data_IF_474586204787
#
_entry.id   IF_474586204787
#
_cell.length_a   1.000
_cell.length_b   1.000
_cell.length_c   1.000
_cell.angle_alpha   90.00
_cell.angle_beta   90.00
_cell.angle_gamma   90.00
#
_symmetry.space_group_name_H-M   'P 1'
#
loop_
_entity.id
_entity.type
_entity.pdbx_description
1 polymer ?
#
# COMPACT_ATOMS: atom_id res chain seq x y z
N UNK A 1 -35.42 32.23 -31.21
CA UNK A 1 -34.29 32.69 -30.70
C UNK A 1 -33.81 30.74 -31.28
N UNK A 2 -32.92 30.44 -32.23
CA UNK A 2 -32.52 29.14 -32.84
C UNK A 2 -31.87 28.96 -31.76
N UNK A 3 -32.37 27.69 -31.01
CA UNK A 3 -31.13 26.62 -30.38
C UNK A 3 -29.98 26.26 -31.11
N UNK A 4 -28.52 26.24 -30.40
CA UNK A 4 -27.42 26.24 -31.33
C UNK A 4 -27.14 24.76 -31.28
N UNK A 5 -26.19 24.54 -32.51
CA UNK A 5 -26.34 22.75 -32.27
C UNK A 5 -24.78 22.33 -31.31
N UNK A 6 -25.05 21.25 -30.51
CA UNK A 6 -23.87 20.72 -29.74
C UNK A 6 -22.35 21.15 -30.49
N UNK A 7 -22.00 20.76 -31.74
CA UNK A 7 -20.62 21.32 -32.54
C UNK A 7 -20.51 22.71 -32.46
N UNK A 8 -21.62 23.82 -32.34
CA UNK A 8 -21.36 24.94 -32.68
C UNK A 8 -20.92 25.56 -31.09
N UNK A 9 -21.52 24.42 -30.11
CA UNK A 9 -20.97 24.96 -28.63
C UNK A 9 -20.14 24.51 -28.33
N UNK A 10 -19.41 23.54 -28.62
CA UNK A 10 -17.90 23.31 -28.88
C UNK A 10 -16.98 23.94 -29.14
N UNK A 11 -17.16 24.46 -30.42
CA UNK A 11 -16.54 25.40 -30.86
C UNK A 11 -16.05 27.06 -30.53
N UNK A 12 -17.15 27.38 -29.70
CA UNK A 12 -17.60 28.55 -29.19
C UNK A 12 -17.09 28.45 -27.63
N UNK A 13 -16.87 27.21 -26.80
CA UNK A 13 -16.15 27.13 -25.83
C UNK A 13 -14.08 27.04 -26.04
N UNK A 14 -14.21 25.88 -27.15
CA UNK A 14 -12.43 26.25 -27.39
C UNK A 14 -12.13 27.75 -27.87
N UNK A 15 -12.78 28.31 -28.22
CA UNK A 15 -12.21 29.90 -28.21
C UNK A 15 -12.43 30.64 -27.75
N UNK A 16 -13.12 30.13 -26.09
CA UNK A 16 -13.34 31.07 -25.15
C UNK A 16 -14.02 32.02 -25.33
N UNK A 17 -15.18 31.96 -26.12
CA UNK A 17 -15.89 33.27 -26.33
C UNK A 17 -17.76 33.02 -25.57
N UNK A 18 -17.79 31.98 -24.80
CA UNK A 18 -18.80 31.54 -24.20
C UNK A 18 -18.15 31.04 -22.74
N UNK A 19 -18.75 32.24 -22.25
CA UNK A 19 -18.79 31.96 -20.62
C UNK A 19 -19.78 31.89 -20.35
N UNK A 20 -20.65 31.03 -19.70
CA UNK A 20 -21.71 31.05 -19.20
C UNK A 20 -21.99 31.74 -18.00
N UNK A 21 -22.50 32.49 -17.97
CA UNK A 21 -22.61 33.43 -16.67
C UNK A 21 -22.94 32.16 -15.61
N UNK A 22 -22.53 32.69 -14.37
CA UNK A 22 -22.02 31.80 -13.04
C UNK A 22 -23.64 30.35 -12.78
N UNK A 23 -24.87 31.57 -13.14
CA UNK A 23 -25.94 30.78 -12.56
C UNK A 23 -26.52 29.50 -13.79
N UNK A 24 -26.24 29.69 -14.79
CA UNK A 24 -26.74 29.32 -16.25
C UNK A 24 -25.53 27.91 -16.24
N UNK A 25 -24.40 28.37 -15.80
CA UNK A 25 -23.38 27.07 -16.10
C UNK A 25 -24.01 25.96 -14.57
N UNK A 26 -24.39 26.67 -13.54
CA UNK A 26 -24.89 25.81 -11.82
C UNK A 26 -26.14 24.91 -12.42
N UNK A 27 -27.18 25.40 -13.25
CA UNK A 27 -28.64 24.93 -13.92
C UNK A 27 -27.96 23.76 -14.67
N UNK A 28 -27.14 23.96 -15.65
CA UNK A 28 -26.60 23.06 -16.20
C UNK A 28 -26.11 21.86 -15.65
N UNK A 29 -25.64 21.86 -14.98
CA UNK A 29 -24.93 20.84 -13.83
C UNK A 29 -25.54 20.00 -13.13
N UNK A 30 -26.63 21.11 -12.52
CA UNK A 30 -27.36 20.65 -11.73
C UNK A 30 -28.32 19.54 -12.68
N UNK A 31 -29.00 20.05 -13.68
CA UNK A 31 -29.72 19.03 -14.65
C UNK A 31 -28.79 17.90 -15.07
N UNK A 32 -27.85 18.28 -15.35
CA UNK A 32 -26.66 16.73 -15.62
C UNK A 32 -26.46 15.99 -14.42
N UNK A 33 -26.45 16.36 -13.33
CA UNK A 33 -26.08 15.60 -12.08
C UNK A 33 -27.81 14.91 -11.43
N UNK A 34 -28.89 15.83 -12.18
CA UNK A 34 -29.92 14.96 -11.89
C UNK A 34 -29.98 13.86 -13.32
N UNK A 35 -29.56 14.00 -14.16
CA UNK A 35 -29.71 13.03 -14.80
C UNK A 35 -28.86 11.54 -14.78
N UNK A 36 -27.73 12.34 -14.43
CA UNK A 36 -26.63 10.84 -13.72
C UNK A 36 -27.28 9.81 -12.71
N UNK A 37 -27.94 11.09 -11.54
CA UNK A 37 -28.61 10.14 -10.33
C UNK A 37 -29.68 9.53 -10.79
N UNK A 38 -30.40 9.93 -11.71
CA UNK A 38 -31.76 9.17 -12.22
C UNK A 38 -31.31 7.71 -13.41
N UNK A 39 -30.27 8.35 -14.34
CA UNK A 39 -29.37 7.03 -14.71
C UNK A 39 -29.01 5.75 -13.82
N UNK A 40 -28.17 6.21 -12.62
CA UNK A 40 -27.81 5.39 -11.50
C UNK A 40 -29.39 4.85 -10.81
N UNK A 41 -30.21 5.21 -10.87
CA UNK A 41 -31.37 4.88 -9.75
C UNK A 41 -31.76 3.50 -10.96
N UNK A 42 -32.09 4.04 -12.31
CA UNK A 42 -32.17 2.82 -13.29
C UNK A 42 -31.46 1.99 -13.87
N UNK A 43 -30.44 1.89 -12.81
CA UNK A 43 -29.49 0.84 -13.16
C UNK A 43 -28.48 1.27 -14.42
N UNK A 44 -29.17 1.98 -15.30
CA UNK A 44 -27.91 1.98 -16.91
C UNK A 44 -26.72 3.02 -16.81
N UNK A 45 -26.08 3.63 -15.52
CA UNK A 45 -24.86 3.84 -15.24
C UNK A 45 -24.67 3.49 -14.29
N UNK A 46 -23.85 3.04 -14.04
CA UNK A 46 -22.90 2.36 -12.92
C UNK A 46 -23.47 1.05 -12.27
N UNK A 47 -24.10 0.11 -13.09
CA UNK A 47 -24.14 -1.24 -13.17
C UNK A 47 -22.95 -1.86 -14.20
N UNK A 48 -21.47 -1.50 -13.77
CA UNK A 48 -20.71 -2.41 -14.43
C UNK A 48 -20.89 -3.79 -13.87
N UNK A 49 -21.39 -4.54 -14.74
CA UNK A 49 -20.96 -5.71 -14.80
C UNK A 49 -19.96 -6.35 -14.29
N UNK A 50 -18.66 -5.14 -14.35
CA UNK A 50 -17.31 -5.77 -14.09
C UNK A 50 -17.32 -5.10 -12.57
N UNK A 51 -18.22 -4.76 -11.54
CA UNK A 51 -17.95 -5.34 -10.03
C UNK A 51 -17.69 -6.71 -9.87
N UNK A 52 -18.76 -7.74 -10.67
CA UNK A 52 -17.97 -9.00 -10.49
C UNK A 52 -16.66 -9.60 -11.29
N UNK A 53 -16.34 -8.36 -11.99
CA UNK A 53 -14.84 -8.90 -12.75
C UNK A 53 -13.74 -8.15 -11.72
N UNK A 54 -12.87 -8.65 -11.27
CA UNK A 54 -11.65 -7.75 -10.77
C UNK A 54 -11.22 -6.92 -11.90
N UNK A 55 -11.09 -5.59 -11.78
CA UNK A 55 -10.57 -4.92 -12.12
C UNK A 55 -9.32 -5.22 -13.15
N UNK A 56 -8.32 -4.92 -14.75
CA UNK A 56 -7.62 -5.24 -14.98
C UNK A 56 -6.31 -4.46 -14.17
N UNK A 57 -5.14 -4.67 -14.09
CA UNK A 57 -4.09 -4.36 -12.58
C UNK A 57 -3.42 -2.71 -13.94
N UNK A 58 -3.35 -2.12 -13.30
CA UNK A 58 -2.71 -0.83 -13.45
C UNK A 58 -1.16 -0.84 -14.70
N UNK A 59 -0.43 -1.60 -14.09
CA UNK A 59 0.92 -2.09 -14.80
C UNK A 59 0.41 -3.44 -15.40
N UNK A 60 0.86 -3.01 -17.09
CA UNK A 60 0.19 -4.40 -17.77
C UNK A 60 0.88 -5.85 -17.34
N UNK A 61 0.48 -7.07 -17.28
CA UNK A 61 1.08 -7.99 -17.44
C UNK A 61 1.24 -8.61 -15.39
N UNK A 62 0.48 -7.66 -14.17
CA UNK A 62 0.29 -7.56 -13.21
C UNK A 62 -1.10 -7.75 -13.03
N UNK A 63 -0.95 -7.92 -11.16
CA UNK A 63 -2.52 -8.76 -11.04
C UNK A 63 -2.80 -7.42 -9.65
N UNK A 64 -4.20 -6.99 -9.90
CA UNK A 64 -4.33 -6.21 -8.68
C UNK A 64 -5.05 -7.33 -7.37
N UNK A 65 -5.17 -6.79 -6.56
CA UNK A 65 -5.36 -7.19 -5.33
C UNK A 65 -7.03 -8.16 -5.44
N UNK A 66 -7.33 -7.05 -5.80
CA UNK A 66 -8.50 -7.47 -6.24
C UNK A 66 -9.00 -8.93 -7.39
N UNK A 67 -7.67 -9.20 -8.12
CA UNK A 67 -7.73 -10.52 -8.85
C UNK A 67 -7.27 -11.17 -8.52
N UNK A 68 -6.22 -11.30 -7.51
CA UNK A 68 -5.57 -12.12 -6.90
C UNK A 68 -6.33 -12.84 -5.53
N UNK A 69 -7.20 -11.87 -4.31
CA UNK A 69 -7.83 -12.27 -4.28
C UNK A 69 -9.21 -13.24 -4.86
N UNK A 70 -9.71 -12.95 -5.86
CA UNK A 70 -10.41 -13.86 -6.57
C UNK A 70 -9.68 -15.03 -7.08
N UNK A 71 -8.70 -15.21 -7.26
CA UNK A 71 -7.67 -16.22 -7.50
C UNK A 71 -7.73 -17.14 -6.67
N UNK A 72 -7.52 -16.46 -5.39
CA UNK A 72 -6.99 -17.41 -4.43
C UNK A 72 -8.61 -17.69 -3.25
N UNK A 73 -9.36 -17.22 -3.64
CA UNK A 73 -10.60 -17.31 -2.92
C UNK A 73 -10.83 -16.85 -1.62
N UNK A 74 -10.35 -15.76 -1.40
CA UNK A 74 -9.78 -15.05 -0.10
C UNK A 74 -10.67 -13.65 -0.22
N UNK A 75 -10.74 -13.20 0.76
CA UNK A 75 -11.24 -11.52 0.53
C UNK A 75 -10.36 -10.15 0.25
N UNK A 76 -10.44 -9.17 -0.26
CA UNK A 76 -9.71 -8.47 -0.75
C UNK A 76 -8.71 -7.50 0.78
N UNK A 77 -9.59 -7.78 1.66
CA UNK A 77 -9.22 -7.19 2.91
C UNK A 77 -7.94 -8.24 3.47
N UNK A 78 -8.16 -9.40 3.17
CA UNK A 78 -7.53 -10.23 3.94
C UNK A 78 -5.99 -10.15 2.85
N UNK A 79 -5.65 -10.04 1.67
CA UNK A 79 -5.05 -10.57 0.84
C UNK A 79 -4.36 -8.76 0.88
N UNK A 80 -4.91 -8.04 1.02
CA UNK A 80 -4.07 -6.37 1.53
C UNK A 80 -3.52 -6.61 2.89
N UNK A 81 -3.80 -7.41 3.79
CA UNK A 81 -3.51 -8.08 4.81
C UNK A 81 -2.12 -8.77 4.92
N UNK A 82 -2.34 -9.77 4.34
CA UNK A 82 -0.88 -10.58 3.29
C UNK A 82 -0.10 -9.69 2.57
N UNK A 83 -0.23 -8.43 1.84
CA UNK A 83 0.74 -7.48 1.78
C UNK A 83 1.50 -6.40 2.31
N UNK A 84 0.75 -6.16 3.45
CA UNK A 84 1.16 -5.55 4.70
C UNK A 84 2.02 -6.08 5.41
N UNK A 85 1.37 -7.64 5.89
CA UNK A 85 2.38 -8.46 6.36
C UNK A 85 3.57 -9.21 5.59
N UNK A 86 4.06 -8.47 4.45
CA UNK A 86 5.00 -8.86 3.44
C UNK A 86 4.83 -10.27 3.54
N UNK A 87 3.95 -11.19 3.21
CA UNK A 87 2.93 -12.51 3.32
C UNK A 87 3.20 -12.63 1.17
N UNK A 88 2.67 -11.58 1.20
CA UNK A 88 2.83 -11.25 -0.56
C UNK A 88 3.20 -10.20 -1.63
N UNK A 89 4.31 -10.55 -2.13
CA UNK A 89 5.10 -9.42 -2.46
C UNK A 89 4.13 -8.62 -3.23
N UNK A 90 4.09 -7.67 -3.13
CA UNK A 90 3.61 -6.39 -3.85
C UNK A 90 4.60 -5.16 -4.18
N UNK A 91 4.00 -4.03 -5.08
CA UNK A 91 4.66 -2.79 -5.66
C UNK A 91 3.43 -1.87 -5.20
N UNK A 92 3.77 -1.23 -4.48
CA UNK A 92 3.05 0.19 -4.97
C UNK A 92 3.01 1.46 -6.08
N UNK A 93 2.23 1.45 -6.40
CA UNK A 93 2.13 2.44 -7.54
C UNK A 93 1.12 3.46 -7.66
N UNK A 94 2.00 4.71 -7.77
CA UNK A 94 0.83 5.85 -7.20
C UNK A 94 0.35 6.47 -9.01
N UNK A 95 -0.59 6.35 -9.17
CA UNK A 95 -1.56 7.04 -10.28
C UNK A 95 -2.41 8.27 -9.90
N UNK A 96 -1.36 9.51 -10.43
CA UNK A 96 -2.23 11.10 -10.06
C UNK A 96 -2.12 11.04 -7.98
N UNK A 97 -3.23 11.44 -7.49
CA UNK A 97 -3.29 11.49 -6.21
C UNK A 97 -3.17 9.98 -4.99
N UNK A 98 -3.78 8.91 -6.26
CA UNK A 98 -4.19 7.71 -5.35
C UNK A 98 -2.52 6.60 -5.26
N UNK A 99 -2.66 6.16 -4.55
CA UNK A 99 -1.92 4.43 -4.48
C UNK A 99 -2.51 2.93 -4.72
N UNK A 100 -2.14 2.17 -5.13
CA UNK A 100 -2.36 0.56 -5.74
C UNK A 100 -1.36 0.07 -5.90
N UNK A 101 -2.12 -0.99 -5.25
CA UNK A 101 -0.73 -2.36 -5.06
C UNK A 101 -0.90 -3.42 -5.90
N UNK A 102 -0.08 -3.66 -7.00
CA UNK A 102 0.12 -4.28 -7.93
C UNK A 102 0.80 -5.81 -7.35
N UNK A 103 0.30 -7.11 -7.53
CA UNK A 103 1.22 -7.93 -7.68
C UNK A 103 1.88 -8.51 -9.22
N UNK A 104 3.13 -8.71 -8.83
CA UNK A 104 3.59 -9.53 -9.97
C UNK A 104 3.19 -11.10 -10.31
N UNK A 105 3.09 -11.59 -11.48
CA UNK A 105 3.09 -12.71 -11.72
C UNK A 105 4.06 -13.89 -10.81
N UNK A 106 5.17 -13.46 -11.08
CA UNK A 106 6.38 -14.29 -10.15
C UNK A 106 5.94 -14.67 -8.61
N UNK A 107 5.39 -13.67 -7.75
CA UNK A 107 5.07 -13.44 -6.43
C UNK A 107 3.93 -14.52 -6.57
N UNK A 108 2.98 -14.39 -7.33
CA UNK A 108 1.74 -15.33 -7.66
C UNK A 108 1.62 -16.64 -7.59
N UNK A 109 2.72 -17.48 -7.50
CA UNK A 109 2.42 -18.77 -7.85
C UNK A 109 2.86 -19.60 -6.44
N UNK A 110 4.24 -18.52 -5.64
CA UNK A 110 4.50 -19.21 -4.46
C UNK A 110 3.58 -19.05 -3.58
N UNK A 111 2.70 -17.72 -3.38
CA UNK A 111 1.83 -16.97 -2.75
C UNK A 111 0.31 -17.93 -2.96
N UNK A 112 0.17 -18.66 -4.04
CA UNK A 112 -1.02 -19.82 -4.57
C UNK A 112 -0.49 -21.00 -3.45
N UNK A 113 0.74 -21.57 -3.65
CA UNK A 113 1.23 -22.89 -3.05
C UNK A 113 0.78 -22.72 -1.50
N UNK A 114 1.49 -21.61 -0.88
CA UNK A 114 1.55 -21.04 0.43
C UNK A 114 0.06 -21.24 0.97
N UNK A 115 -1.15 -20.37 0.54
CA UNK A 115 -2.48 -20.58 0.52
C UNK A 115 -2.96 -21.70 0.49
N UNK A 116 -2.82 -22.88 -0.35
CA UNK A 116 -3.80 -23.85 -0.54
C UNK A 116 -3.03 -24.88 0.82
N UNK A 117 -2.03 -24.80 1.09
CA UNK A 117 -1.21 -25.40 2.08
C UNK A 117 -1.96 -25.20 3.32
N UNK A 118 -1.77 -23.96 3.70
CA UNK A 118 -2.41 -23.57 4.96
C UNK A 118 -4.29 -23.74 4.97
N UNK A 119 -4.24 -23.48 4.00
CA UNK A 119 -6.10 -24.07 3.70
C UNK A 119 -6.47 -25.87 4.36
N UNK A 120 -5.50 -26.56 3.56
CA UNK A 120 -5.51 -28.06 4.07
C UNK A 120 -4.69 -28.51 5.12
N UNK A 121 -4.35 -27.16 6.39
CA UNK A 121 -3.85 -27.79 7.48
C UNK A 121 -2.21 -28.54 7.56
N UNK A 122 -2.31 -29.31 5.81
CA UNK A 122 -0.93 -29.68 5.49
C UNK A 122 0.42 -29.33 5.60
N UNK A 123 0.26 -28.21 6.08
CA UNK A 123 1.51 -27.15 6.28
C UNK A 123 1.92 -27.26 7.80
N UNK A 124 2.88 -27.89 8.30
CA UNK A 124 3.58 -27.41 9.57
C UNK A 124 3.58 -25.53 9.61
N UNK A 125 2.53 -25.02 9.46
CA UNK A 125 2.77 -23.61 9.02
C UNK A 125 3.96 -22.61 8.48
N UNK A 126 4.58 -23.57 7.24
CA UNK A 126 5.72 -22.61 6.96
C UNK A 126 5.61 -22.16 5.63
N UNK A 127 4.90 -20.65 5.81
CA UNK A 127 4.78 -19.59 5.38
C UNK A 127 6.48 -19.10 5.76
N UNK A 128 6.49 -17.94 4.56
CA UNK A 128 7.65 -16.46 5.00
C UNK A 128 7.69 -16.45 6.93
N UNK A 129 5.94 -16.45 7.17
CA UNK A 129 5.53 -16.05 8.35
C UNK A 129 6.72 -17.25 9.54
N UNK A 130 6.72 -18.28 9.02
CA UNK A 130 7.25 -19.20 10.27
C UNK A 130 8.72 -19.40 10.00
N UNK A 131 9.47 -18.97 8.68
CA UNK A 131 11.19 -18.50 8.01
C UNK A 131 11.37 -16.90 9.04
N UNK A 132 10.52 -15.90 8.59
CA UNK A 132 10.49 -14.82 9.69
C UNK A 132 10.32 -14.72 11.29
N UNK A 133 9.23 -15.63 11.96
CA UNK A 133 9.18 -15.61 13.44
C UNK A 133 10.32 -16.61 13.87
N UNK A 134 10.72 -18.09 13.10
CA UNK A 134 12.09 -18.27 13.73
C UNK A 134 13.31 -17.57 13.18
N UNK A 135 13.72 -16.24 12.32
CA UNK A 135 15.10 -15.46 12.75
C UNK A 135 14.25 -14.64 14.35
N UNK A 136 13.25 -14.05 13.80
CA UNK A 136 12.98 -13.23 15.33
C UNK A 136 13.48 -13.73 16.30
N UNK A 137 12.48 -15.19 16.50
CA UNK A 137 13.06 -15.95 17.42
C UNK A 137 14.42 -16.02 18.22
N UNK A 138 14.97 -16.44 17.06
CA UNK A 138 16.72 -16.02 17.27
C UNK A 138 17.17 -15.13 17.75
N UNK A 139 16.20 -13.90 17.50
CA UNK A 139 16.80 -12.43 17.97
C UNK A 139 16.30 -12.12 19.33
N UNK A 140 15.48 -12.87 19.33
CA UNK A 140 14.97 -12.86 21.11
C UNK A 140 15.54 -14.35 21.88
N UNK A 141 15.86 -15.30 21.56
CA UNK A 141 16.59 -16.06 22.36
C UNK A 141 17.97 -15.31 22.53
N UNK A 142 18.69 -14.44 21.39
CA UNK A 142 19.79 -14.10 21.68
C UNK A 142 20.32 -12.49 22.54
N UNK A 143 18.68 -12.56 23.24
CA UNK A 143 18.16 -11.18 24.22
C UNK A 143 18.86 -10.45 23.73
N UNK A 144 18.09 -10.07 22.54
CA UNK A 144 18.00 -8.78 21.63
C UNK A 144 16.91 -8.32 20.61
N UNK A 145 16.90 -7.45 20.13
CA UNK A 145 15.74 -6.80 19.50
C UNK A 145 15.99 -6.75 18.38
N UNK A 146 14.52 -6.34 17.51
CA UNK A 146 14.89 -6.23 16.28
C UNK A 146 14.81 -4.76 16.23
N UNK A 147 15.12 -3.84 14.55
CA UNK A 147 14.97 -2.80 13.97
C UNK A 147 13.64 -2.13 14.29
N UNK A 148 12.25 -2.80 14.26
CA UNK A 148 11.10 -2.80 13.83
C UNK A 148 11.22 -2.45 15.29
N UNK A 149 10.98 -3.35 15.96
CA UNK A 149 10.34 -3.16 17.71
C UNK A 149 11.32 -2.42 18.62
N UNK A 150 12.75 -2.00 18.40
CA UNK A 150 13.23 -0.81 18.61
C UNK A 150 13.02 0.90 18.34
N UNK A 151 12.34 0.54 16.62
CA UNK A 151 11.54 2.18 16.40
C UNK A 151 10.24 2.18 16.89
N UNK A 152 9.82 1.01 17.33
CA UNK A 152 8.19 1.44 18.01
C UNK A 152 8.86 1.49 19.56
N UNK A 153 9.43 0.95 20.44
CA UNK A 153 9.44 0.99 21.85
C UNK A 153 10.01 2.30 21.93
N UNK A 154 10.95 2.93 21.15
CA UNK A 154 11.99 3.87 21.42
C UNK A 154 11.43 5.29 20.71
N UNK A 155 10.16 5.10 20.21
CA UNK A 155 9.84 6.25 19.00
C UNK A 155 10.72 6.89 17.99
N UNK A 156 11.83 6.04 17.29
CA UNK A 156 12.81 6.84 16.53
C UNK A 156 12.38 5.77 14.98
N UNK A 157 12.33 6.34 14.11
CA UNK A 157 12.01 5.18 12.76
C UNK A 157 12.85 4.53 12.51
N UNK A 158 12.56 3.54 11.74
CA UNK A 158 13.61 2.43 11.59
C UNK A 158 14.42 2.96 10.41
N UNK A 159 14.17 4.00 9.63
CA UNK A 159 14.98 4.54 8.80
C UNK A 159 16.32 5.21 9.58
N UNK A 160 15.92 6.12 10.66
CA UNK A 160 16.89 6.54 11.03
C UNK A 160 17.63 5.53 12.00
N UNK A 161 17.51 4.60 12.16
CA UNK A 161 18.03 3.38 13.07
C UNK A 161 18.58 2.82 11.84
N UNK A 162 18.66 2.29 11.04
CA UNK A 162 19.54 2.14 9.60
C UNK A 162 20.58 2.64 9.46
N UNK A 163 20.17 4.10 9.18
CA UNK A 163 21.26 5.04 9.02
C UNK A 163 22.69 5.56 9.98
N UNK A 164 21.63 5.15 11.15
CA UNK A 164 22.51 5.04 12.46
C UNK A 164 23.50 3.90 12.28
N UNK A 165 23.13 3.16 12.25
CA UNK A 165 23.86 1.75 11.85
C UNK A 165 25.14 1.75 10.60
N UNK A 166 24.28 2.29 9.89
CA UNK A 166 25.60 1.92 8.78
C UNK A 166 26.30 3.23 8.88
N UNK A 167 26.14 4.36 9.44
CA UNK A 167 27.07 5.23 9.84
C UNK A 167 27.77 4.84 11.17
N UNK A 168 27.77 3.59 11.99
CA UNK A 168 28.46 3.37 12.88
C UNK A 168 27.97 3.73 14.37
N UNK A 169 27.53 4.90 14.23
CA UNK A 169 26.19 5.78 15.37
C UNK A 169 25.70 4.69 16.51
N UNK A 170 25.31 3.69 15.75
CA UNK A 170 24.13 2.23 16.38
C UNK A 170 24.98 1.35 16.65
N UNK A 171 25.63 0.86 17.36
CA UNK A 171 26.35 -0.39 17.09
C UNK A 171 25.98 -1.76 17.18
N UNK A 172 25.68 -2.11 15.63
CA UNK A 172 24.50 -3.19 15.61
C UNK A 172 26.00 -4.10 15.54
N UNK A 173 25.32 -5.56 16.04
CA UNK A 173 26.90 -6.79 16.10
C UNK A 173 26.52 -7.21 14.35
N UNK A 174 28.09 -7.07 14.19
CA UNK A 174 28.64 -7.18 12.80
C UNK A 174 27.98 -8.56 12.06
N UNK A 175 27.84 -9.75 12.67
CA UNK A 175 26.87 -10.36 12.15
C UNK A 175 24.96 -10.41 12.18
N UNK A 176 24.35 -10.73 11.02
CA UNK A 176 22.56 -10.89 11.40
C UNK A 176 23.06 -11.95 11.82
N UNK A 177 21.76 -11.65 13.20
CA UNK A 177 21.34 -12.35 13.66
C UNK A 177 19.99 -13.29 13.17
N UNK A 178 19.83 -14.58 13.38
CA UNK A 178 18.83 -14.87 12.08
C UNK A 178 18.65 -14.65 11.04
N UNK A 179 19.75 -13.52 10.04
CA UNK A 179 19.52 -12.76 8.94
C UNK A 179 18.83 -11.50 9.26
N UNK A 180 18.82 -11.28 10.48
CA UNK A 180 17.94 -9.84 10.53
C UNK A 180 19.33 -9.03 11.28
N UNK A 181 18.74 -7.36 11.10
CA UNK A 181 19.41 -6.25 12.04
C UNK A 181 19.48 -6.41 13.29
N UNK A 182 19.27 -6.80 13.85
CA UNK A 182 19.31 -6.61 15.63
C UNK A 182 20.17 -5.82 16.72
N UNK A 183 19.95 -4.94 17.54
CA UNK A 183 19.98 -4.28 18.42
C UNK A 183 19.93 -4.65 19.38
N UNK A 184 20.84 -4.35 20.31
CA UNK A 184 20.67 -5.10 22.03
C UNK A 184 20.08 -3.47 22.67
N UNK A 185 19.67 -3.68 24.13
CA UNK A 185 19.31 -2.81 24.83
C UNK A 185 20.15 -1.40 25.19
N UNK A 186 21.84 -2.39 25.71
CA UNK A 186 22.60 -1.41 25.96
C UNK A 186 22.77 -0.18 24.69
N UNK A 187 23.36 -0.99 23.37
CA UNK A 187 23.76 0.22 22.39
C UNK A 187 22.18 1.01 22.15
N UNK A 188 21.29 1.02 22.25
CA UNK A 188 20.04 1.35 21.95
C UNK A 188 19.73 2.51 23.28
N UNK A 189 20.33 2.54 24.42
CA UNK A 189 20.27 3.52 25.38
C UNK A 189 21.45 4.61 25.19
N UNK A 190 22.80 3.82 24.52
CA UNK A 190 23.74 4.71 24.05
C UNK A 190 23.47 5.45 23.25
N UNK A 191 23.12 4.64 22.18
CA UNK A 191 22.52 6.47 21.13
C UNK A 191 21.79 7.29 21.45
N UNK A 192 20.72 6.41 22.53
CA UNK A 192 19.93 7.90 22.82
C UNK A 192 20.33 8.91 23.65
N UNK A 193 21.39 8.54 24.19
CA UNK A 193 22.18 9.77 25.21
C UNK A 193 22.85 10.56 24.66
N UNK A 194 23.80 10.03 23.19
CA UNK A 194 23.94 10.42 22.74
C UNK A 194 23.59 11.74 21.64
N UNK A 195 22.07 10.95 21.02
CA UNK A 195 21.26 12.33 20.74
C UNK A 195 20.85 13.05 21.69
N UNK A 196 20.40 12.61 22.91
CA UNK A 196 20.28 13.99 23.95
C UNK A 196 21.44 15.09 23.73
N UNK A 197 22.64 14.50 23.96
CA UNK A 197 23.84 15.44 24.32
C UNK A 197 23.94 16.49 22.99
N UNK A 198 23.90 16.02 21.82
CA UNK A 198 23.95 16.55 20.48
C UNK A 198 22.93 17.29 20.08
N UNK A 199 21.68 17.32 20.80
CA UNK A 199 20.36 18.02 20.48
C UNK A 199 20.57 19.21 22.11
N UNK A 200 21.34 18.61 22.83
CA UNK A 200 21.72 19.92 23.99
C UNK A 200 22.61 21.02 23.98
N UNK A 201 23.72 20.59 22.73
CA UNK A 201 24.69 21.47 22.34
C UNK A 201 24.35 22.64 21.20
N UNK A 202 23.23 22.09 20.47
CA UNK A 202 22.40 23.23 19.28
C UNK A 202 21.79 23.92 20.11
N UNK A 203 21.49 24.18 21.49
CA UNK A 203 20.61 25.22 22.23
C UNK A 203 21.11 25.48 22.52
#
# INVERSE_FOLDING_TARGET
MSALSVAQVKAKRESGRLRLRKRAYRKLQDETNALVVKLRREKRLGQRDDLKHPRSAIKVGCFTIGQVASHVGLSASQVYEHVRLERLAAESIRVGSRCFWVVHPEALAPYLLWTQREERGEGRATGPVKAWRTRVDKVYLAGRMTLTEASERYGVTRVSLAAAAHTGRLKLKTKLVGKLRAVDETAMQAYLAQRKESSAKHV
#
